data_IF_124661272768
#
_entry.id   IF_124661272768
#
_cell.length_a   1.000
_cell.length_b   1.000
_cell.length_c   1.000
_cell.angle_alpha   90.00
_cell.angle_beta   90.00
_cell.angle_gamma   90.00
#
_symmetry.space_group_name_H-M   'P 1'
#
loop_
_entity.id
_entity.type
_entity.pdbx_description
1 polymer ?
#
# COMPACT_ATOMS: atom_id res chain seq x y z
N UNK A 1 -4.89 6.27 -12.60
CA UNK A 1 -3.73 6.05 -11.30
C UNK A 1 -4.40 7.03 -10.26
N UNK A 2 -3.87 6.30 -8.64
CA UNK A 2 -4.50 6.73 -7.59
C UNK A 2 -3.40 8.02 -7.04
N UNK A 3 -3.67 8.60 -5.94
CA UNK A 3 -2.77 9.71 -5.31
C UNK A 3 -3.31 9.89 -4.02
N UNK A 4 -2.81 9.19 -2.68
CA UNK A 4 -3.51 10.28 -1.85
C UNK A 4 -3.38 11.39 -1.31
N UNK A 5 -4.12 12.05 -0.90
CA UNK A 5 -4.03 13.72 -0.19
C UNK A 5 -2.95 13.42 0.87
N UNK A 6 -2.81 12.45 1.51
CA UNK A 6 -1.53 12.66 2.66
C UNK A 6 -0.53 13.10 1.93
N UNK A 7 -0.25 11.44 1.19
CA UNK A 7 1.05 11.55 0.63
C UNK A 7 1.14 12.79 -0.42
N UNK A 8 0.87 13.52 -1.14
CA UNK A 8 0.56 14.87 -1.90
C UNK A 8 0.98 15.97 -0.63
N UNK A 9 0.08 15.77 0.34
CA UNK A 9 0.64 17.21 1.42
C UNK A 9 1.63 17.36 2.34
N UNK A 10 2.06 15.82 2.14
CA UNK A 10 3.73 15.57 3.04
C UNK A 10 4.59 15.72 1.83
N UNK A 11 4.56 15.66 0.36
CA UNK A 11 5.54 16.03 0.01
C UNK A 11 5.58 17.19 -0.90
N UNK A 12 4.12 18.05 -0.83
CA UNK A 12 3.79 19.59 -0.93
C UNK A 12 2.93 19.77 0.39
N UNK A 13 3.95 20.45 0.98
CA UNK A 13 3.38 21.44 2.38
C UNK A 13 2.74 22.16 1.95
N UNK A 14 3.05 22.80 0.66
CA UNK A 14 2.30 23.87 0.24
C UNK A 14 0.90 23.99 -0.33
N UNK A 15 0.19 22.74 -0.57
CA UNK A 15 -1.20 22.38 -0.57
C UNK A 15 -2.10 22.60 0.11
N UNK A 16 -3.41 22.75 0.03
CA UNK A 16 -4.36 23.35 0.70
C UNK A 16 -5.29 21.86 1.55
N UNK A 17 -5.42 22.23 2.70
CA UNK A 17 -5.81 20.97 3.79
C UNK A 17 -6.97 20.49 2.97
N UNK A 18 -8.40 21.36 2.20
CA UNK A 18 -9.30 20.96 1.48
C UNK A 18 -9.16 20.39 0.31
N UNK A 19 -9.43 18.97 0.27
CA UNK A 19 -10.05 17.70 -0.65
C UNK A 19 -10.20 18.36 -2.45
N UNK A 20 -11.26 18.92 -2.01
CA UNK A 20 -11.86 19.48 -3.01
C UNK A 20 -10.88 20.79 -4.00
N UNK A 21 -10.19 21.67 -3.17
CA UNK A 21 -9.36 22.17 -4.11
C UNK A 21 -7.99 21.53 -4.21
N UNK A 22 -7.55 20.40 -3.82
CA UNK A 22 -6.60 19.44 -4.12
C UNK A 22 -6.80 18.91 -5.79
N UNK A 23 -8.38 18.85 -5.93
CA UNK A 23 -8.83 18.23 -7.10
C UNK A 23 -8.93 18.83 -8.23
N UNK A 24 -9.32 20.08 -8.02
CA UNK A 24 -8.95 21.28 -8.94
C UNK A 24 -7.66 21.80 -9.79
N UNK A 25 -6.84 21.52 -8.37
CA UNK A 25 -5.64 21.48 -8.81
C UNK A 25 -5.00 20.45 -9.75
N UNK A 26 -5.65 19.34 -9.14
CA UNK A 26 -5.35 18.16 -10.08
C UNK A 26 -5.70 18.61 -11.55
N UNK A 27 -7.07 19.12 -12.11
CA UNK A 27 -7.96 19.09 -13.35
C UNK A 27 -6.97 20.20 -13.71
N UNK A 28 -6.61 21.48 -13.09
CA UNK A 28 -5.95 22.49 -13.80
C UNK A 28 -4.47 21.93 -14.10
N UNK A 29 -4.03 21.16 -13.94
CA UNK A 29 -2.80 20.29 -14.07
C UNK A 29 -2.73 19.37 -15.16
N UNK A 30 -4.33 19.12 -15.89
CA UNK A 30 -4.55 18.36 -16.80
C UNK A 30 -4.72 16.71 -16.71
N UNK A 31 -5.72 16.67 -15.46
CA UNK A 31 -5.85 15.30 -14.67
C UNK A 31 -7.16 15.31 -14.88
N UNK A 32 -8.04 14.40 -16.20
CA UNK A 32 -9.03 13.94 -16.27
C UNK A 32 -9.84 13.11 -15.11
N UNK A 33 -11.32 12.95 -14.94
CA UNK A 33 -12.04 11.93 -14.42
C UNK A 33 -11.53 12.28 -12.59
N UNK A 34 -10.91 13.37 -12.59
CA UNK A 34 -10.74 13.29 -10.55
C UNK A 34 -12.09 12.98 -9.77
N UNK A 35 -11.66 11.74 -9.15
CA UNK A 35 -12.61 11.78 -8.09
C UNK A 35 -11.75 11.73 -6.42
N UNK A 36 -12.38 12.19 -5.50
CA UNK A 36 -12.40 11.77 -4.08
C UNK A 36 -13.56 10.69 -3.66
N UNK A 37 -12.15 9.84 -3.03
CA UNK A 37 -13.03 8.81 -2.67
C UNK A 37 -12.13 8.46 -1.36
N UNK A 38 -12.96 8.37 0.06
CA UNK A 38 -12.81 7.97 1.05
C UNK A 38 -11.19 7.05 1.01
N UNK A 39 -10.46 7.02 1.69
CA UNK A 39 -9.63 5.91 1.57
C UNK A 39 -9.94 4.98 2.18
N UNK A 40 -10.34 4.65 3.30
CA UNK A 40 -11.24 3.54 3.96
C UNK A 40 -12.03 3.01 3.30
N UNK A 41 -12.51 3.19 2.00
CA UNK A 41 -13.58 3.02 1.47
C UNK A 41 -12.47 1.65 0.12
N UNK A 42 -11.23 2.34 -0.18
CA UNK A 42 -10.37 1.10 -0.71
C UNK A 42 -9.50 0.73 -0.26
N UNK A 43 -9.86 0.99 1.19
CA UNK A 43 -9.04 -0.61 2.65
C UNK A 43 -10.00 -1.38 3.23
N UNK A 44 -11.19 -1.06 2.71
CA UNK A 44 -12.31 -2.17 2.99
C UNK A 44 -11.99 -3.65 2.60
N UNK A 45 -11.58 -3.95 1.60
CA UNK A 45 -10.92 -5.40 1.24
C UNK A 45 -9.92 -5.95 1.80
N UNK A 46 -9.34 -4.82 2.79
CA UNK A 46 -7.95 -5.45 3.36
C UNK A 46 -8.36 -5.61 4.71
N UNK A 47 -7.60 -7.57 4.85
CA UNK A 47 -7.83 -7.76 6.13
C UNK A 47 -6.33 -7.66 7.21
N UNK A 48 -6.89 -7.68 8.59
CA UNK A 48 -5.71 -8.45 9.13
C UNK A 48 -5.64 -9.67 9.26
N UNK A 49 -4.28 -9.78 9.10
CA UNK A 49 -3.54 -11.31 9.03
C UNK A 49 -2.60 -11.33 10.64
N UNK A 50 -2.47 -12.63 10.96
CA UNK A 50 -1.74 -12.68 11.84
C UNK A 50 -0.72 -14.20 11.28
N UNK A 51 0.65 -13.77 11.36
CA UNK A 51 2.25 -15.00 10.81
C UNK A 51 1.91 -15.73 11.67
N UNK A 52 1.52 -17.27 11.11
CA UNK A 52 1.73 -18.03 12.21
C UNK A 52 3.30 -18.76 12.11
N UNK A 53 3.66 -18.67 10.42
CA UNK A 53 5.40 -19.24 10.40
C UNK A 53 5.93 -18.07 9.39
N UNK A 54 7.32 -18.18 9.54
CA UNK A 54 8.27 -17.85 8.66
C UNK A 54 9.77 -18.75 8.56
N UNK A 55 9.70 -19.08 7.22
CA UNK A 55 10.68 -19.89 6.50
C UNK A 55 11.33 -18.75 6.05
N UNK A 56 12.58 -19.48 5.56
CA UNK A 56 13.96 -18.39 4.73
C UNK A 56 13.08 -18.94 3.32
N UNK A 57 13.53 -18.33 2.31
CA UNK A 57 12.98 -18.86 0.95
C UNK A 57 14.14 -19.57 0.44
N UNK A 58 14.04 -21.05 -0.08
CA UNK A 58 14.76 -22.03 -0.55
C UNK A 58 15.79 -21.15 -1.52
N UNK A 59 15.32 -20.50 -2.60
CA UNK A 59 15.94 -19.71 -4.06
C UNK A 59 16.25 -18.30 -3.69
N UNK A 60 16.00 -17.91 -2.47
CA UNK A 60 16.22 -16.51 -2.27
C UNK A 60 16.54 -15.74 -0.87
N UNK A 61 17.88 -15.64 -0.68
CA UNK A 61 18.63 -15.26 0.55
C UNK A 61 17.47 -14.38 0.82
N UNK A 62 17.00 -12.91 0.34
CA UNK A 62 16.59 -11.83 1.12
C UNK A 62 14.89 -11.93 0.56
N UNK A 63 14.32 -13.12 0.63
CA UNK A 63 12.96 -13.52 0.67
C UNK A 63 12.66 -14.49 1.87
N UNK A 64 11.42 -14.39 2.25
CA UNK A 64 10.98 -15.19 3.25
C UNK A 64 9.68 -15.37 2.83
N UNK A 65 9.15 -16.87 2.97
CA UNK A 65 7.83 -17.46 2.85
C UNK A 65 7.00 -17.58 4.35
N UNK A 66 5.84 -16.93 4.39
CA UNK A 66 5.35 -16.44 5.30
C UNK A 66 3.58 -17.55 5.06
N UNK A 67 3.45 -18.89 5.94
CA UNK A 67 2.33 -18.58 6.50
C UNK A 67 1.36 -17.85 7.38
N UNK A 68 -0.11 -17.52 6.49
CA UNK A 68 -0.73 -16.01 7.34
C UNK A 68 -2.01 -16.34 7.84
N UNK A 69 -2.54 -16.58 8.59
CA UNK A 69 -4.44 -17.14 9.36
C UNK A 69 -4.80 -15.67 8.83
N UNK A 70 -5.55 -15.42 7.96
CA UNK A 70 -6.46 -14.07 7.96
C UNK A 70 -8.39 -14.35 8.02
N UNK A 71 -8.06 -15.15 8.43
CA UNK A 71 -9.77 -15.29 8.96
C UNK A 71 -10.52 -16.31 7.98
N UNK A 72 -9.66 -16.71 6.48
CA UNK A 72 -10.44 -17.47 5.88
C UNK A 72 -10.55 -19.31 6.12
N UNK A 73 -10.86 -19.91 6.01
CA UNK A 73 -10.51 -21.51 6.29
C UNK A 73 -9.07 -22.28 6.41
N UNK A 74 -8.25 -21.51 5.18
CA UNK A 74 -7.20 -21.92 5.17
C UNK A 74 -6.10 -21.08 5.01
N UNK A 75 -4.80 -21.15 5.82
CA UNK A 75 -4.03 -20.04 5.68
C UNK A 75 -3.48 -19.51 4.27
N UNK A 76 -2.90 -18.64 3.95
CA UNK A 76 -2.44 -18.33 2.88
C UNK A 76 -0.82 -18.14 3.26
N UNK A 77 -0.18 -18.85 1.60
CA UNK A 77 1.10 -18.47 1.84
C UNK A 77 1.45 -17.36 1.09
N UNK A 78 2.07 -16.27 1.93
CA UNK A 78 2.96 -14.95 1.41
C UNK A 78 4.17 -15.30 1.10
N UNK A 79 4.95 -14.78 0.23
CA UNK A 79 6.58 -14.10 -0.49
C UNK A 79 6.57 -13.10 0.02
N UNK A 80 7.58 -12.57 0.73
CA UNK A 80 7.82 -10.92 1.41
C UNK A 80 9.20 -11.13 1.16
N UNK A 81 9.75 -9.99 0.89
CA UNK A 81 11.16 -9.31 0.87
C UNK A 81 11.75 -8.49 2.37
N UNK A 82 10.55 -7.51 3.32
CA UNK A 82 10.63 -6.97 3.85
C UNK A 82 11.27 -7.59 4.71
N UNK A 83 12.70 -7.03 5.76
CA UNK A 83 13.07 -7.41 6.90
C UNK A 83 11.95 -7.48 8.17
N UNK A 84 10.79 -6.91 8.50
CA UNK A 84 10.90 -6.70 9.72
C UNK A 84 9.39 -7.76 9.69
N UNK A 85 9.69 -8.68 9.06
CA UNK A 85 8.21 -9.67 9.00
C UNK A 85 8.57 -10.86 10.14
N UNK A 86 7.21 -11.20 11.19
CA UNK A 86 7.87 -12.04 12.42
C UNK A 86 6.30 -12.80 12.69
N UNK A 87 7.22 -13.78 12.85
CA UNK A 87 5.80 -15.08 13.34
C UNK A 87 5.41 -14.66 14.67
N UNK A 88 3.86 -14.67 14.58
CA UNK A 88 3.12 -14.22 16.11
C UNK A 88 3.07 -12.91 15.62
N UNK A 89 3.30 -11.92 14.92
CA UNK A 89 2.90 -10.51 14.72
C UNK A 89 1.68 -10.59 13.37
N UNK A 90 1.06 -9.52 13.74
CA UNK A 90 -0.11 -8.82 13.00
C UNK A 90 -0.01 -7.84 12.12
N UNK A 91 -0.37 -7.81 10.43
CA UNK A 91 0.13 -7.15 9.53
C UNK A 91 -1.65 -7.05 8.65
N UNK A 92 -1.50 -5.94 7.83
CA UNK A 92 -2.43 -6.25 6.49
C UNK A 92 -2.17 -7.09 5.91
N UNK A 93 -3.18 -7.91 4.99
CA UNK A 93 -3.02 -8.61 4.29
C UNK A 93 -3.82 -8.50 3.00
N UNK A 94 -3.92 -8.62 1.85
CA UNK A 94 -4.44 -8.10 0.21
C UNK A 94 -4.27 -9.37 -0.10
N UNK A 95 -5.22 -10.13 -0.67
CA UNK A 95 -5.20 -11.27 -1.20
C UNK A 95 -5.42 -10.93 -2.80
N UNK A 96 -5.11 -11.69 -3.54
CA UNK A 96 -4.95 -11.76 -5.02
C UNK A 96 -6.26 -11.67 -5.16
N UNK A 97 -6.45 -10.55 -6.25
CA UNK A 97 -7.82 -9.84 -7.01
C UNK A 97 -7.99 -8.54 -6.93
N UNK A 98 -7.63 -8.05 -4.96
CA UNK A 98 -7.66 -6.44 -4.92
C UNK A 98 -6.76 -5.86 -5.44
N UNK A 99 -7.43 -4.85 -5.44
CA UNK A 99 -6.64 -3.67 -5.69
C UNK A 99 -6.80 -2.59 -4.57
N UNK A 100 -4.59 -2.32 -4.77
CA UNK A 100 -4.43 -1.31 -3.45
C UNK A 100 -4.85 -0.08 -3.58
N UNK A 101 -5.05 1.16 -2.74
CA UNK A 101 -5.38 2.31 -2.46
C UNK A 101 -4.53 2.82 -3.82
N UNK A 102 -3.68 2.91 -4.45
CA UNK A 102 -2.40 3.00 -5.19
C UNK A 102 -3.10 2.99 -6.51
N UNK A 103 -4.04 1.58 -6.59
CA UNK A 103 -4.78 1.93 -8.15
C UNK A 103 -3.63 0.17 -8.41
N UNK A 104 -2.71 -0.48 -7.81
CA UNK A 104 -1.75 -1.10 -8.12
C UNK A 104 -3.07 -2.78 -7.67
N UNK A 105 -3.17 -3.96 -8.84
CA UNK A 105 -4.29 -4.67 -8.31
C UNK A 105 -3.38 -5.73 -8.21
N UNK A 106 -3.10 -6.54 -7.29
CA UNK A 106 -3.10 -7.81 -6.48
C UNK A 106 -2.86 -8.69 -7.03
N UNK A 107 -1.88 -9.76 -7.89
CA UNK A 107 -2.29 -11.35 -8.76
C UNK A 107 -1.82 -12.32 -8.03
N UNK A 108 -2.45 -13.83 -8.37
CA UNK A 108 -1.20 -14.32 -7.96
C UNK A 108 -0.03 -14.44 -8.63
N UNK A 109 1.25 -14.75 -8.59
CA UNK A 109 2.20 -14.88 -8.69
C UNK A 109 3.30 -16.30 -8.30
N UNK A 110 4.19 -16.34 -8.94
CA UNK A 110 5.23 -17.21 -8.02
C UNK A 110 6.72 -16.48 -7.86
N UNK A 111 7.31 -15.93 -6.75
CA UNK A 111 8.21 -15.50 -6.72
C UNK A 111 9.49 -16.52 -6.36
N UNK A 112 10.22 -16.53 -7.60
CA UNK A 112 11.55 -17.47 -7.50
C UNK A 112 11.19 -19.22 -7.21
N UNK A 113 10.31 -19.53 -7.47
CA UNK A 113 9.90 -20.46 -7.70
C UNK A 113 8.47 -20.99 -7.17
N UNK A 114 8.21 -20.34 -6.04
CA UNK A 114 7.09 -20.50 -4.90
C UNK A 114 6.28 -19.55 -4.98
N UNK A 115 5.01 -20.40 -4.89
CA UNK A 115 3.58 -19.25 -5.06
C UNK A 115 3.48 -18.27 -3.78
N UNK A 116 3.03 -17.11 -4.32
CA UNK A 116 2.10 -16.56 -3.49
C UNK A 116 0.88 -15.89 -3.39
N UNK A 117 0.03 -15.99 -2.44
CA UNK A 117 -1.58 -16.17 -2.87
C UNK A 117 -1.91 -14.79 -1.98
N UNK A 118 -0.93 -13.32 -2.14
CA UNK A 118 -1.46 -12.23 -1.93
C UNK A 118 -0.05 -11.35 -1.71
N UNK A 119 -0.12 -10.45 -0.66
CA UNK A 119 0.89 -9.53 -0.12
C UNK A 119 0.50 -9.05 0.68
N UNK A 120 1.63 -8.94 1.67
CA UNK A 120 1.55 -8.25 2.82
C UNK A 120 1.91 -6.72 3.04
N UNK A 121 0.65 -6.22 3.89
CA UNK A 121 0.64 -4.29 3.20
C UNK A 121 1.73 -3.51 4.01
N UNK A 122 2.35 -2.64 3.41
CA UNK A 122 3.44 -1.16 4.00
C UNK A 122 2.26 -0.10 4.00
N UNK A 123 3.23 0.56 4.97
CA UNK A 123 1.93 2.21 5.18
C UNK A 123 2.04 2.94 3.65
N UNK A 124 3.11 2.80 3.29
CA UNK A 124 2.95 3.36 1.95
C UNK A 124 1.97 2.46 0.79
N UNK A 125 2.31 1.61 0.21
CA UNK A 125 1.80 0.81 -0.55
C UNK A 125 -0.15 1.16 0.01
N UNK A 126 -0.64 1.05 1.33
CA UNK A 126 -1.57 1.35 1.47
C UNK A 126 -2.42 2.59 1.44
N UNK A 127 -1.19 3.19 1.29
CA UNK A 127 -1.43 5.23 1.68
C UNK A 127 -1.72 5.47 2.68
N UNK A 128 -1.18 5.19 3.75
CA UNK A 128 -1.18 4.82 5.28
C UNK A 128 -0.16 6.43 5.90
N UNK A 129 1.13 6.37 5.07
CA UNK A 129 1.95 6.85 5.70
C UNK A 129 2.92 6.57 4.26
N UNK A 130 4.76 7.21 4.61
CA UNK A 130 5.75 7.40 3.50
C UNK A 130 6.64 6.27 4.03
N UNK A 131 6.40 5.36 4.75
CA UNK A 131 7.12 4.24 5.90
C UNK A 131 7.70 3.37 4.59
N UNK A 132 8.71 3.38 4.19
CA UNK A 132 9.48 2.35 3.10
C UNK A 132 10.10 1.43 3.91
N UNK A 133 10.75 1.42 5.14
CA UNK A 133 11.45 0.22 5.77
C UNK A 133 10.81 -1.09 6.01
N UNK A 134 9.49 -0.93 5.87
CA UNK A 134 9.08 -2.88 5.74
C UNK A 134 7.62 -2.50 5.87
N UNK A 135 7.07 -4.13 6.39
CA UNK A 135 5.64 -3.78 6.39
C UNK A 135 4.96 -3.22 7.96
N UNK A 136 3.88 -2.76 7.39
CA UNK A 136 3.19 -2.62 8.67
C UNK A 136 2.33 -3.17 9.55
N UNK A 137 3.28 -3.58 10.56
CA UNK A 137 3.27 -4.36 11.97
C UNK A 137 1.94 -3.33 13.23
N UNK A 138 1.23 -4.89 12.98
CA UNK A 138 -0.15 -3.78 13.75
C UNK A 138 -0.43 -3.88 15.13
N UNK A 139 -0.44 -3.15 16.14
CA UNK A 139 -0.45 -3.32 17.47
C UNK A 139 -1.61 -3.84 17.94
N UNK A 140 -1.17 -4.79 19.21
CA UNK A 140 -2.34 -5.93 19.87
C UNK A 140 -2.35 -7.02 19.20
N UNK A 141 -3.32 -7.42 19.76
CA UNK A 141 -4.03 -8.55 18.80
C UNK A 141 -5.24 -8.97 18.00
N UNK A 142 -5.72 -8.17 17.17
CA UNK A 142 -7.24 -7.91 16.14
C UNK A 142 -7.02 -9.25 15.54
N UNK A 143 -8.44 -9.61 15.77
CA UNK A 143 -8.75 -11.22 14.70
C UNK A 143 -8.82 -11.26 13.77
N UNK A 144 -7.70 -12.46 13.02
CA UNK A 144 -7.21 -12.45 11.57
C UNK A 144 -8.95 -12.33 10.80
N UNK A 145 -8.72 -11.65 10.16
CA UNK A 145 -10.18 -11.62 8.79
C UNK A 145 -10.90 -9.93 9.53
N UNK A 146 -10.42 -9.38 10.06
CA UNK A 146 -10.74 -8.08 10.76
C UNK A 146 -10.61 -7.03 9.28
N UNK A 147 -11.65 -5.99 9.17
CA UNK A 147 -10.97 -5.47 8.33
C UNK A 147 -9.94 -4.46 8.81
N UNK A 148 -8.97 -3.94 8.25
CA UNK A 148 -7.87 -2.80 8.74
C UNK A 148 -8.65 -1.71 9.42
N UNK A 149 -9.69 -1.17 8.49
CA UNK A 149 -10.87 0.02 8.63
C UNK A 149 -11.38 0.39 10.10
N UNK A 150 -11.23 -0.90 10.81
CA UNK A 150 -11.70 -1.16 12.09
C UNK A 150 -10.52 -1.49 13.09
N UNK A 151 -9.49 -1.44 12.38
CA UNK A 151 -8.55 -1.35 13.65
C UNK A 151 -7.46 -0.08 13.36
N UNK A 152 -7.20 0.15 12.78
CA UNK A 152 -6.57 1.98 12.71
C UNK A 152 -7.20 2.57 12.04
N UNK A 153 -6.80 3.96 12.51
CA UNK A 153 -7.35 5.09 11.67
C UNK A 153 -7.24 5.54 10.18
N UNK A 154 -8.19 5.63 9.49
CA UNK A 154 -7.97 5.82 8.17
C UNK A 154 -8.13 7.12 7.69
N UNK A 155 -7.70 8.29 8.09
CA UNK A 155 -7.66 9.62 7.45
C UNK A 155 -7.63 9.70 6.05
N UNK A 156 -8.69 10.86 5.81
CA UNK A 156 -7.99 11.40 3.83
C UNK A 156 -8.45 10.85 3.46
N UNK A 157 -8.32 11.07 1.96
CA UNK A 157 -8.83 10.69 0.76
C UNK A 157 -7.78 10.34 -0.31
N UNK A 158 -8.31 9.63 -1.35
CA UNK A 158 -7.39 9.26 -2.52
C UNK A 158 -8.37 10.13 -4.14
N UNK A 159 -7.34 10.74 -4.39
CA UNK A 159 -7.78 11.17 -6.08
C UNK A 159 -7.82 9.98 -6.66
N UNK A 160 -8.61 9.68 -7.14
CA UNK A 160 -8.49 8.44 -8.29
C UNK A 160 -9.09 9.00 -9.61
N UNK A 161 -8.07 9.26 -10.71
CA UNK A 161 -7.86 9.73 -11.67
C UNK A 161 -7.36 9.00 -13.06
N UNK A 162 -8.01 9.40 -14.01
CA UNK A 162 -7.38 8.76 -15.60
C UNK A 162 -5.89 9.21 -15.79
N UNK A 163 -5.00 8.65 -16.28
CA UNK A 163 -3.64 8.91 -16.75
C UNK A 163 -2.46 7.38 -16.45
N UNK A 164 -1.43 7.68 -17.18
CA UNK A 164 -0.17 6.45 -17.12
C UNK A 164 0.85 7.28 -15.87
N UNK A 165 0.59 9.00 -15.36
CA UNK A 165 1.33 9.38 -14.68
C UNK A 165 2.21 8.89 -13.41
N UNK A 166 3.33 8.74 -12.89
CA UNK A 166 3.50 8.12 -11.56
C UNK A 166 3.25 9.41 -10.12
N UNK A 167 3.44 9.29 -9.28
CA UNK A 167 3.81 10.31 -8.00
C UNK A 167 4.53 11.14 -8.39
N UNK A 168 5.46 10.60 -8.57
CA UNK A 168 6.39 12.33 -8.78
C UNK A 168 6.40 13.36 -10.30
N UNK A 169 5.12 12.70 -11.04
CA UNK A 169 4.80 13.15 -12.18
C UNK A 169 3.85 14.32 -11.65
N UNK A 170 2.63 13.93 -10.72
CA UNK A 170 2.18 14.53 -10.00
C UNK A 170 2.10 15.87 -9.20
N UNK A 171 3.58 15.08 -8.58
CA UNK A 171 4.18 16.13 -7.98
C UNK A 171 4.93 17.35 -8.89
N UNK A 172 5.80 17.12 -9.61
CA UNK A 172 5.81 18.03 -10.77
C UNK A 172 5.20 19.12 -11.40
N UNK A 173 3.86 18.65 -11.84
CA UNK A 173 3.17 18.81 -12.16
C UNK A 173 2.03 20.40 -10.91
N UNK A 174 2.28 19.73 -9.94
CA UNK A 174 1.42 20.46 -8.81
C UNK A 174 2.40 21.60 -8.42
N UNK A 175 4.07 21.89 -9.09
CA UNK A 175 4.72 22.51 -8.35
C UNK A 175 5.63 22.20 -7.27
N UNK A 176 5.87 20.52 -6.75
CA UNK A 176 6.21 19.83 -5.56
C UNK A 176 7.89 19.95 -6.21
N UNK A 177 8.61 19.63 -5.66
CA UNK A 177 10.03 18.95 -5.06
C UNK A 177 10.38 17.47 -5.64
N UNK A 178 10.79 17.31 -6.44
CA UNK A 178 11.30 15.80 -6.55
C UNK A 178 12.76 15.62 -6.31
N UNK A 179 12.93 14.58 -5.48
CA UNK A 179 14.48 14.43 -5.71
C UNK A 179 15.37 13.99 -6.72
N UNK A 180 16.34 14.35 -7.65
CA UNK A 180 16.33 13.52 -8.83
C UNK A 180 17.11 11.78 -8.51
N UNK A 181 16.76 11.01 -9.24
CA UNK A 181 16.79 10.07 -9.11
C UNK A 181 18.48 9.48 -9.19
N UNK A 182 18.53 8.64 -7.70
CA UNK A 182 20.35 8.28 -7.41
C UNK A 182 20.76 8.41 -8.62
N UNK A 183 21.82 9.30 -8.74
CA UNK A 183 23.22 9.09 -10.26
C UNK A 183 23.36 7.21 -10.17
N UNK A 184 22.90 6.92 -11.52
CA UNK A 184 23.44 5.34 -11.77
C UNK A 184 24.52 5.17 -11.25
N UNK A 185 24.81 4.61 -10.35
CA UNK A 185 25.83 3.77 -10.14
C UNK A 185 26.57 2.96 -11.14
N UNK A 186 27.24 3.87 -11.84
CA UNK A 186 27.73 2.66 -13.23
C UNK A 186 29.32 1.70 -12.29
#
# INVERSE_FOLDING_TARGET
MNVSQLVLRHRIPTLPDDAEQIAAHLTEAGYEGVRIVPLAELLKPIVVARVEEVTQHPNADRLRICVVNDGGEQPLQIVTGAPNVRAGAYYPVVRTGVTLPNGTKIKRGKLRGEESQGMLGSADELELGTDHAGLMELQGEPAPGTPIVEVIPTPGVVFVMDGKDTLDDVIRKLGGEVPDPPAAAE
#
